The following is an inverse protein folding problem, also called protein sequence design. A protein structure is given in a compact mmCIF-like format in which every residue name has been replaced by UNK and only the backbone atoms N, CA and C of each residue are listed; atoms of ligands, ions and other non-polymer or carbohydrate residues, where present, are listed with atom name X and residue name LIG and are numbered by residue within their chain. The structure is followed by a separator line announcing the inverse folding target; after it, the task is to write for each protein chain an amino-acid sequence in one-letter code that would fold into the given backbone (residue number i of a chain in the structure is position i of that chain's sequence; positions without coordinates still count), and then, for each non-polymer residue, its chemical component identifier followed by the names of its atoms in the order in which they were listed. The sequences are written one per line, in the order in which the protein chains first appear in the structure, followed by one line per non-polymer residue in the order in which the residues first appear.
data_IF_432980597843
#
_entry.id   IF_432980597843
#
_cell.length_a   1.000
_cell.length_b   1.000
_cell.length_c   1.000
_cell.angle_alpha   90.00
_cell.angle_beta   90.00
_cell.angle_gamma   90.00
#
_symmetry.space_group_name_H-M   'P 1'
#
loop_
_entity.id
_entity.type
_entity.pdbx_description
1 polymer ?
#
# COMPACT_ATOMS: atom_id res chain seq x y z
N UNK A 1 17.77 16.50 12.62
CA UNK A 1 16.68 17.13 11.57
C UNK A 1 15.35 17.38 12.11
N UNK A 2 14.62 17.98 12.02
CA UNK A 2 13.18 18.34 12.08
C UNK A 2 12.25 16.78 11.17
N UNK A 3 11.69 16.19 12.61
CA UNK A 3 11.00 14.48 12.07
C UNK A 3 9.94 15.37 11.28
N UNK A 4 9.15 14.43 10.76
CA UNK A 4 8.36 15.04 9.34
C UNK A 4 7.00 14.21 10.13
N UNK A 5 5.89 15.31 10.63
CA UNK A 5 4.69 15.18 11.42
C UNK A 5 3.44 14.98 10.55
N UNK A 6 3.06 13.50 10.88
CA UNK A 6 2.17 12.86 10.28
C UNK A 6 0.91 12.51 10.99
N UNK A 7 -0.53 13.28 10.21
CA UNK A 7 -1.85 12.74 10.84
C UNK A 7 -2.40 11.85 10.28
N UNK A 8 -3.02 10.88 10.69
CA UNK A 8 -3.85 9.47 10.33
C UNK A 8 -4.98 10.28 10.33
N UNK A 9 -6.03 10.12 9.15
CA UNK A 9 -7.39 9.97 9.05
C UNK A 9 -7.59 8.62 9.02
N UNK A 10 -8.73 8.40 9.68
CA UNK A 10 -9.15 6.47 10.02
C UNK A 10 -7.93 5.77 10.73
N UNK A 11 -8.55 5.18 11.77
CA UNK A 11 -6.91 4.28 12.36
C UNK A 11 -7.71 2.69 12.11
N UNK A 12 -8.18 2.60 11.51
CA UNK A 12 -8.34 0.42 10.54
C UNK A 12 -7.35 0.28 10.61
N UNK A 13 -7.16 -1.00 9.12
CA UNK A 13 -5.88 -1.89 9.36
C UNK A 13 -4.94 -1.54 9.09
N UNK A 14 -4.68 -0.17 7.91
CA UNK A 14 -3.43 0.46 7.28
C UNK A 14 -3.43 1.79 8.43
N UNK A 15 -4.56 2.62 9.04
CA UNK A 15 -3.46 3.55 9.65
C UNK A 15 -2.89 2.95 10.88
N UNK A 16 -3.42 2.17 11.40
CA UNK A 16 -2.66 1.35 12.86
C UNK A 16 -1.25 1.22 12.34
N UNK A 17 -0.72 0.20 10.73
CA UNK A 17 0.12 -0.50 10.86
C UNK A 17 1.13 0.69 10.30
N UNK A 18 0.23 1.96 9.43
CA UNK A 18 1.27 3.23 9.41
C UNK A 18 1.76 3.85 10.64
N UNK A 19 0.90 4.21 12.09
CA UNK A 19 1.72 4.08 13.04
C UNK A 19 2.61 3.09 13.17
N UNK A 20 2.43 1.76 13.43
CA UNK A 20 3.51 0.79 14.05
C UNK A 20 4.89 0.70 12.99
N UNK A 21 4.36 0.98 11.58
CA UNK A 21 5.76 1.70 10.78
C UNK A 21 6.63 2.66 10.79
N UNK A 22 5.81 3.69 10.89
CA UNK A 22 6.69 4.92 11.99
C UNK A 22 7.63 5.12 13.08
N UNK A 23 6.80 4.00 14.00
CA UNK A 23 7.97 3.88 15.22
C UNK A 23 8.71 3.23 15.02
N UNK A 24 9.12 2.82 14.04
CA UNK A 24 10.31 2.00 13.83
C UNK A 24 11.61 3.21 12.95
N UNK A 25 11.11 4.21 12.70
CA UNK A 25 11.59 5.18 12.13
C UNK A 25 12.41 6.49 12.85
N UNK A 26 13.07 6.80 12.42
CA UNK A 26 13.97 8.07 13.13
C UNK A 26 13.35 9.55 12.58
N UNK A 27 12.66 9.68 11.15
CA UNK A 27 12.80 10.55 10.45
C UNK A 27 11.28 11.13 10.25
N UNK A 28 10.20 10.16 10.76
CA UNK A 28 9.02 10.47 11.03
C UNK A 28 8.23 10.63 12.24
N UNK A 29 7.19 11.13 12.66
CA UNK A 29 6.25 11.34 13.68
C UNK A 29 5.08 11.24 13.60
N UNK A 30 4.51 10.28 13.96
CA UNK A 30 2.65 10.20 13.88
C UNK A 30 2.21 11.22 15.17
N UNK A 31 1.65 12.25 14.60
CA UNK A 31 1.46 13.32 16.00
C UNK A 31 0.01 13.69 16.46
N UNK A 32 -0.76 13.05 15.49
CA UNK A 32 -2.44 13.10 15.73
C UNK A 32 -2.84 11.86 14.87
N UNK A 33 -4.34 11.62 15.26
CA UNK A 33 -5.12 10.39 14.65
C UNK A 33 -6.21 10.65 14.87
N UNK A 34 -7.28 11.03 13.87
CA UNK A 34 -8.53 11.30 13.48
C UNK A 34 -9.46 10.20 13.01
N UNK A 35 -9.86 9.27 14.18
CA UNK A 35 -11.27 8.19 14.05
C UNK A 35 -12.43 8.71 14.38
N UNK A 36 -13.78 9.19 14.38
CA UNK A 36 -14.73 9.07 14.82
C UNK A 36 -15.35 8.11 15.34
N UNK A 37 -15.48 6.84 15.42
CA UNK A 37 -15.57 5.68 15.66
C UNK A 37 -14.80 4.66 16.76
N UNK A 38 -13.43 5.13 17.01
CA UNK A 38 -12.53 4.71 17.90
C UNK A 38 -12.58 5.50 19.35
N UNK A 39 -12.81 5.20 20.53
CA UNK A 39 -12.26 5.94 21.45
C UNK A 39 -10.51 5.89 21.73
N UNK A 40 -9.85 6.49 22.30
CA UNK A 40 -8.37 6.41 22.34
C UNK A 40 -7.93 5.15 23.45
N UNK A 41 -8.78 4.57 23.99
CA UNK A 41 -8.85 3.44 24.72
C UNK A 41 -8.75 2.08 24.25
N UNK A 42 -9.72 2.14 23.32
CA UNK A 42 -9.99 1.09 22.21
C UNK A 42 -9.23 1.52 21.35
N UNK A 43 -8.45 2.41 20.68
CA UNK A 43 -7.36 2.41 19.87
C UNK A 43 -6.24 1.76 20.27
N UNK A 44 -5.80 1.48 21.83
CA UNK A 44 -4.49 1.33 22.55
C UNK A 44 -4.73 -0.23 22.66
N UNK A 45 -5.98 -0.47 22.74
CA UNK A 45 -6.14 -2.19 22.28
C UNK A 45 -5.58 -2.47 21.22
N UNK A 46 -6.14 -2.01 20.07
CA UNK A 46 -6.59 -2.53 18.51
C UNK A 46 -4.37 -2.27 18.18
N UNK A 47 -4.05 -1.30 19.08
CA UNK A 47 -2.42 -0.96 18.42
C UNK A 47 -1.71 -2.45 19.34
N UNK A 48 -1.95 -2.47 20.46
CA UNK A 48 -0.89 -3.54 21.49
C UNK A 48 -1.54 -4.66 20.91
N UNK A 49 -2.45 -5.23 20.35
CA UNK A 49 -2.70 -6.45 20.00
C UNK A 49 -3.49 -6.80 18.35
N UNK A 50 -2.56 -7.74 17.79
CA UNK A 50 -2.95 -7.98 16.28
C UNK A 50 -3.13 -9.64 16.20
N UNK A 51 -3.78 -9.79 15.38
CA UNK A 51 -3.42 -10.75 15.18
C UNK A 51 -2.86 -11.76 14.22
N UNK A 52 -2.32 -11.10 12.74
CA UNK A 52 -1.63 -10.81 11.68
C UNK A 52 -0.46 -11.06 12.22
N UNK A 53 -0.50 -9.34 13.12
CA UNK A 53 1.13 -8.93 13.23
C UNK A 53 1.92 -8.63 14.69
N UNK A 54 0.65 -9.42 15.29
CA UNK A 54 1.61 -9.90 17.00
C UNK A 54 1.50 -8.67 17.61
N UNK A 55 1.80 -8.61 18.69
CA UNK A 55 2.10 -7.88 19.70
C UNK A 55 2.84 -6.55 19.89
N UNK A 56 2.12 -5.20 19.68
CA UNK A 56 3.28 -4.00 19.29
C UNK A 56 4.21 -4.33 20.07
N UNK A 57 5.65 -4.17 19.52
CA UNK A 57 6.77 -3.99 20.33
C UNK A 57 7.09 -2.85 21.02
N UNK A 58 6.52 -2.49 21.97
CA UNK A 58 6.82 -1.10 22.85
C UNK A 58 5.63 -0.87 24.00
N UNK A 59 5.26 0.29 24.48
CA UNK A 59 4.45 0.90 25.04
C UNK A 59 3.24 1.21 24.58
N UNK A 60 2.13 0.96 24.84
CA UNK A 60 0.94 1.38 24.63
C UNK A 60 0.13 2.12 25.76
N UNK A 61 -0.51 3.13 25.67
CA UNK A 61 -1.50 3.48 27.06
C UNK A 61 -2.08 4.63 26.45
N UNK A 62 -3.30 4.95 26.95
CA UNK A 62 -3.88 5.67 26.90
C UNK A 62 -4.42 7.03 27.80
N UNK A 63 -4.82 8.20 27.74
CA UNK A 63 -5.56 9.17 27.89
C UNK A 63 -6.78 10.02 27.38
N UNK A 64 -7.29 10.56 28.39
CA UNK A 64 -8.24 11.38 27.66
C UNK A 64 -8.18 12.41 26.05
N UNK A 65 -8.42 12.23 25.17
CA UNK A 65 -7.96 12.68 23.88
C UNK A 65 -6.87 12.49 23.31
N UNK A 66 -6.21 11.44 23.60
CA UNK A 66 -4.90 11.07 23.39
C UNK A 66 -4.25 9.41 23.52
N UNK A 67 -3.35 9.19 22.67
CA UNK A 67 -2.95 7.81 22.28
C UNK A 67 -1.56 7.73 23.03
N UNK A 68 -0.85 7.06 23.90
CA UNK A 68 0.61 7.12 24.48
C UNK A 68 1.50 6.32 24.15
N UNK A 69 2.09 6.38 23.17
CA UNK A 69 3.04 5.41 22.34
C UNK A 69 4.29 5.68 22.86
N UNK A 70 5.42 4.50 23.73
CA UNK A 70 6.56 4.69 24.13
C UNK A 70 6.66 6.40 24.25
N UNK A 71 5.56 6.10 25.43
CA UNK A 71 5.38 7.72 26.16
C UNK A 71 5.76 9.25 25.39
N UNK A 72 5.13 8.88 24.15
CA UNK A 72 4.93 9.70 23.37
C UNK A 72 3.66 10.45 23.26
N UNK A 73 3.35 11.56 23.40
CA UNK A 73 1.98 11.67 23.03
C UNK A 73 0.87 12.11 21.82
N UNK A 74 0.11 10.68 21.31
CA UNK A 74 -0.50 11.46 19.80
C UNK A 74 -1.73 12.21 20.32
N UNK A 75 -2.46 12.86 19.70
CA UNK A 75 -3.76 13.81 19.55
C UNK A 75 -4.60 12.36 18.86
N UNK A 76 -6.01 12.63 19.73
CA UNK A 76 -6.96 11.77 18.80
C UNK A 76 -8.10 13.07 18.95
N UNK A 77 -8.54 12.75 17.95
CA UNK A 77 -9.91 13.83 17.43
C UNK A 77 -10.47 12.49 16.66
N UNK A 78 -11.94 13.00 16.86
CA UNK A 78 -13.58 12.13 16.59
C UNK A 78 -13.91 13.10 15.94
N UNK A 79 -13.57 13.60 14.36
CA UNK A 79 -14.08 14.29 13.59
C UNK A 79 -14.76 13.58 12.37
N UNK A 80 -16.07 13.94 11.82
CA UNK A 80 -16.85 13.17 10.83
C UNK A 80 -16.13 13.98 10.00
N UNK A 81 -15.95 15.01 9.24
CA UNK A 81 -15.81 16.09 8.45
C UNK A 81 -14.29 16.05 8.09
N UNK A 82 -13.59 16.22 7.40
CA UNK A 82 -12.13 16.45 7.14
C UNK A 82 -12.06 17.52 7.37
N UNK A 83 -12.37 18.93 7.20
CA UNK A 83 -11.89 20.18 7.52
C UNK A 83 -12.30 20.76 9.12
N UNK A 84 -12.74 19.94 9.87
CA UNK A 84 -12.80 20.01 11.41
C UNK A 84 -12.12 19.59 12.06
N UNK A 85 -10.85 18.90 11.26
CA UNK A 85 -10.19 17.81 12.01
C UNK A 85 -9.12 19.14 12.95
N UNK A 86 -8.83 19.32 13.73
CA UNK A 86 -7.81 20.06 14.33
C UNK A 86 -6.36 19.72 13.84
N UNK A 87 -5.64 19.41 12.49
CA UNK A 87 -5.02 19.37 12.61
C UNK A 87 -3.61 20.39 12.60
N UNK A 88 -3.88 21.29 12.48
CA UNK A 88 -3.27 22.75 12.77
C UNK A 88 -2.46 22.39 14.08
N UNK A 89 -3.35 22.16 15.14
CA UNK A 89 -3.45 22.03 16.68
C UNK A 89 -2.39 21.16 17.25
N UNK A 90 -2.34 19.98 16.23
CA UNK A 90 -1.32 18.82 16.31
C UNK A 90 -0.07 19.72 15.63
N UNK A 91 0.50 20.83 14.66
CA UNK A 91 0.99 20.59 13.89
C UNK A 91 1.32 19.57 13.17
N UNK A 92 0.39 18.83 12.43
CA UNK A 92 0.18 17.49 11.83
C UNK A 92 0.43 18.26 9.93
N UNK A 93 1.81 18.00 9.43
CA UNK A 93 2.00 18.43 8.35
C UNK A 93 1.59 18.08 7.11
N UNK A 94 1.92 16.26 6.69
CA UNK A 94 1.04 15.83 6.47
C UNK A 94 0.15 14.61 6.90
N UNK A 95 -0.83 14.66 5.94
CA UNK A 95 -2.20 13.68 6.43
C UNK A 95 -2.08 12.30 5.35
N UNK A 96 -2.19 11.36 6.16
CA UNK A 96 -2.34 10.26 5.46
C UNK A 96 -3.46 9.34 5.69
N UNK A 97 -4.72 9.93 4.61
CA UNK A 97 -6.16 9.30 4.25
C UNK A 97 -6.24 8.33 4.19
N UNK A 98 -6.87 6.96 5.00
CA UNK A 98 -7.01 5.66 5.28
C UNK A 98 -8.37 5.48 5.63
N UNK A 99 -9.33 6.51 5.75
CA UNK A 99 -10.80 6.16 5.73
C UNK A 99 -11.20 5.36 4.32
N UNK A 100 -10.96 5.27 3.17
CA UNK A 100 -11.60 4.69 2.01
C UNK A 100 -12.42 5.60 1.93
N UNK A 101 -12.73 6.50 2.22
CA UNK A 101 -13.81 7.47 1.68
C UNK A 101 -13.38 9.15 0.75
N UNK A 102 -11.95 9.41 1.27
CA UNK A 102 -11.97 10.72 0.65
C UNK A 102 -10.77 10.04 -0.46
N UNK A 103 -11.63 9.95 -1.97
CA UNK A 103 -10.34 9.22 -3.09
C UNK A 103 -10.08 9.89 -3.77
N UNK A 104 -10.59 11.52 -3.87
CA UNK A 104 -10.43 12.36 -5.38
C UNK A 104 -9.68 14.07 -4.05
N UNK A 105 -8.72 14.68 -5.10
CA UNK A 105 -8.39 15.74 -4.66
C UNK A 105 -9.26 16.97 -4.05
N UNK A 106 -10.95 16.78 -4.17
CA UNK A 106 -11.68 17.49 -3.85
C UNK A 106 -12.48 16.94 -2.67
N UNK A 107 -12.48 15.71 -2.71
CA UNK A 107 -12.74 15.26 -1.37
C UNK A 107 -11.95 15.16 0.12
N UNK A 108 -10.23 15.48 -0.56
CA UNK A 108 -9.42 15.29 0.34
C UNK A 108 -9.26 16.67 0.97
N UNK A 109 -10.32 18.69 0.05
CA UNK A 109 -9.84 19.94 0.40
C UNK A 109 -9.83 20.12 1.97
N UNK A 110 -11.13 19.30 2.75
CA UNK A 110 -11.15 19.94 3.97
C UNK A 110 -9.86 19.07 4.86
N UNK A 111 -8.64 18.86 4.44
CA UNK A 111 -7.83 18.56 5.43
C UNK A 111 -6.70 19.65 5.34
N UNK A 112 -6.43 20.10 4.39
CA UNK A 112 -5.74 21.55 3.76
C UNK A 112 -6.35 22.83 4.58
N UNK A 113 -7.85 22.72 4.57
CA UNK A 113 -8.31 24.13 5.40
C UNK A 113 -8.31 24.17 6.75
N UNK A 114 -8.11 22.52 6.88
CA UNK A 114 -7.85 22.17 8.59
C UNK A 114 -6.64 22.66 9.12
N UNK A 115 -5.73 22.86 7.86
CA UNK A 115 -4.61 23.61 8.18
C UNK A 115 -3.51 22.39 8.17
N UNK A 116 -3.56 21.14 7.12
CA UNK A 116 -2.35 20.38 6.61
C UNK A 116 -1.79 21.07 5.52
N UNK A 117 -0.42 20.34 4.95
CA UNK A 117 0.33 20.77 4.12
C UNK A 117 0.14 20.07 2.98
N UNK A 118 0.05 19.01 3.04
CA UNK A 118 -0.13 17.46 1.82
C UNK A 118 -1.25 16.68 2.70
N UNK A 119 -1.66 15.80 1.58
CA UNK A 119 -2.79 14.87 1.51
C UNK A 119 -1.85 13.43 1.10
N UNK A 120 -1.90 12.23 1.46
CA UNK A 120 -0.97 11.12 0.59
C UNK A 120 -2.85 10.49 0.92
N UNK A 121 -3.15 10.18 0.36
CA UNK A 121 -4.50 9.29 -0.32
C UNK A 121 -3.98 7.68 -0.01
N UNK A 122 -4.56 6.35 0.97
CA UNK A 122 -4.27 5.15 1.32
C UNK A 122 -5.20 4.31 0.42
N UNK A 123 -5.06 4.82 -0.97
CA UNK A 123 -5.46 4.16 -1.95
C UNK A 123 -5.84 4.56 -3.60
N UNK A 124 -5.97 3.86 -4.59
CA UNK A 124 -5.66 4.53 -5.93
C UNK A 124 -7.05 5.33 -5.73
N UNK A 125 -6.53 7.16 -5.77
CA UNK A 125 -6.91 7.93 -6.41
C UNK A 125 -7.93 7.76 -7.54
N UNK A 126 -9.63 8.68 -7.56
CA UNK A 126 -10.59 8.59 -8.53
C UNK A 126 -10.56 9.27 -9.72
N UNK A 127 -9.48 10.23 -9.46
CA UNK A 127 -9.29 11.26 -10.19
C UNK A 127 -8.18 11.35 -10.73
N UNK A 128 -7.36 12.85 -11.63
CA UNK A 128 -6.08 12.93 -12.14
C UNK A 128 -5.47 13.10 -10.59
N UNK A 129 -5.82 12.87 -9.63
CA UNK A 129 -4.51 12.65 -8.33
C UNK A 129 -3.07 11.87 -8.84
N UNK A 130 -2.20 12.68 -8.39
CA UNK A 130 -1.00 12.00 -8.50
C UNK A 130 -1.07 10.41 -8.05
N UNK A 131 -0.07 9.59 -8.77
CA UNK A 131 -0.05 8.32 -8.13
C UNK A 131 1.04 7.89 -7.88
N UNK A 132 1.93 7.38 -6.91
CA UNK A 132 3.35 6.93 -6.67
C UNK A 132 3.54 5.44 -6.25
N UNK A 133 4.45 5.16 -6.84
CA UNK A 133 4.76 3.85 -6.06
C UNK A 133 6.39 4.61 -5.95
N UNK A 134 6.69 3.82 -4.56
CA UNK A 134 8.03 4.09 -4.05
C UNK A 134 9.20 2.67 -5.27
N UNK A 135 10.25 3.49 -5.63
CA UNK A 135 10.99 2.51 -6.41
C UNK A 135 10.85 2.97 -7.93
N UNK A 136 9.50 3.40 -8.16
CA UNK A 136 9.45 3.03 -9.83
C UNK A 136 9.54 4.56 -10.32
N UNK A 137 7.96 5.48 -9.55
CA UNK A 137 7.85 6.78 -10.06
C UNK A 137 8.07 8.20 -8.95
N UNK A 138 8.13 7.64 -7.90
CA UNK A 138 8.25 8.44 -6.88
C UNK A 138 9.03 10.06 -6.99
N UNK A 139 10.32 9.84 -7.80
CA UNK A 139 10.91 10.83 -7.94
C UNK A 139 10.34 11.59 -8.87
N UNK A 140 9.33 11.74 -9.37
CA UNK A 140 8.45 12.93 -9.78
C UNK A 140 7.63 13.45 -9.25
N UNK A 141 7.80 13.46 -7.78
CA UNK A 141 7.33 13.85 -6.80
C UNK A 141 7.52 15.43 -7.17
N UNK A 142 6.75 16.77 -7.14
CA UNK A 142 7.58 18.00 -7.05
C UNK A 142 6.83 18.61 -5.55
N UNK A 143 6.70 19.65 -4.83
CA UNK A 143 6.33 20.17 -3.82
C UNK A 143 5.22 20.94 -4.13
N UNK A 144 4.76 21.35 -5.20
CA UNK A 144 3.18 21.90 -5.42
C UNK A 144 2.19 20.79 -5.95
N UNK A 145 3.07 19.42 -5.43
CA UNK A 145 1.71 18.12 -5.58
C UNK A 145 0.94 18.35 -4.04
N UNK A 146 0.21 19.14 -3.72
CA UNK A 146 -0.53 18.63 -2.43
C UNK A 146 -1.32 17.79 -2.40
N UNK A 147 -2.00 17.01 -3.18
CA UNK A 147 -2.36 15.41 -2.75
C UNK A 147 -1.84 14.75 -3.85
N UNK A 148 -1.35 13.71 -3.37
CA UNK A 148 -1.16 12.41 -3.83
C UNK A 148 -2.07 11.12 -3.73
N UNK A 149 -1.65 10.00 -4.39
CA UNK A 149 -1.84 8.60 -3.57
C UNK A 149 -0.96 7.49 -3.87
N UNK A 150 -0.71 6.42 -2.41
CA UNK A 150 0.32 5.70 -2.78
C UNK A 150 -0.27 4.32 -3.53
N UNK A 151 -1.47 4.47 -4.67
CA UNK A 151 -1.91 3.70 -4.95
C UNK A 151 -2.39 2.39 -4.01
N UNK A 152 -2.39 1.47 -5.34
CA UNK A 152 -2.64 0.13 -4.29
C UNK A 152 -1.72 -0.74 -3.45
N UNK A 153 -1.89 -0.87 -2.78
CA UNK A 153 -0.80 -2.33 -2.32
C UNK A 153 -0.91 -3.81 -3.26
N UNK A 154 -1.74 -4.26 -4.39
CA UNK A 154 -1.55 -4.38 -5.71
C UNK A 154 -0.63 -3.98 -6.78
N UNK A 155 -0.25 -3.01 -6.78
CA UNK A 155 -0.27 -2.01 -7.71
C UNK A 155 1.23 -1.52 -6.93
N UNK A 156 1.24 -1.62 -6.16
CA UNK A 156 2.81 -1.57 -5.55
C UNK A 156 3.61 -2.65 -5.23
N UNK A 157 3.07 -3.98 -5.51
CA UNK A 157 3.51 -5.29 -6.17
C UNK A 157 3.91 -5.17 -7.77
N UNK A 158 3.05 -4.96 -8.13
CA UNK A 158 3.03 -5.22 -9.13
C UNK A 158 3.59 -4.33 -10.72
N UNK A 159 3.98 -3.20 -9.60
CA UNK A 159 4.56 -1.75 -11.10
C UNK A 159 6.30 -2.19 -10.94
N UNK A 160 7.09 -2.92 -9.87
CA UNK A 160 8.14 -2.58 -10.13
C UNK A 160 9.16 -4.14 -10.71
N UNK A 161 8.28 -5.23 -10.77
CA UNK A 161 8.12 -6.27 -11.40
C UNK A 161 7.48 -5.60 -12.69
N UNK A 162 6.67 -5.26 -13.21
CA UNK A 162 6.16 -4.43 -14.58
C UNK A 162 7.91 -3.35 -15.08
N UNK A 163 8.25 -2.45 -14.12
CA UNK A 163 9.55 -2.07 -14.33
C UNK A 163 10.47 -2.30 -15.26
N UNK A 164 11.01 -3.59 -14.34
CA UNK A 164 11.58 -4.65 -14.91
C UNK A 164 11.62 -4.85 -15.97
N UNK A 165 10.67 -6.08 -16.17
CA UNK A 165 10.29 -6.48 -17.50
C UNK A 165 9.91 -5.91 -18.68
N UNK A 166 9.36 -4.46 -17.97
CA UNK A 166 9.32 -3.47 -19.65
C UNK A 166 10.30 -2.64 -19.75
N UNK A 167 12.03 -2.25 -19.18
CA UNK A 167 12.85 -1.77 -19.44
C UNK A 167 13.80 -2.45 -19.74
N UNK A 168 13.90 -4.05 -19.66
CA UNK A 168 15.14 -4.75 -20.39
C UNK A 168 14.46 -5.32 -21.71
N UNK A 169 13.11 -5.88 -21.48
CA UNK A 169 13.05 -6.97 -22.16
C UNK A 169 11.39 -6.25 -23.14
N UNK A 170 10.80 -5.52 -22.70
CA UNK A 170 9.35 -5.11 -23.26
C UNK A 170 8.34 -5.88 -23.23
N UNK A 171 7.28 -4.82 -22.61
CA UNK A 171 6.14 -5.37 -22.43
C UNK A 171 5.09 -5.12 -23.59
N UNK A 172 4.57 -5.86 -24.18
CA UNK A 172 3.80 -5.99 -25.29
C UNK A 172 2.54 -6.05 -25.19
N UNK A 173 2.18 -6.62 -24.36
CA UNK A 173 0.65 -6.86 -23.48
C UNK A 173 0.62 -7.79 -22.03
N UNK A 174 -0.41 -7.72 -21.33
CA UNK A 174 -0.53 -9.14 -19.89
C UNK A 174 -1.17 -8.79 -19.59
N UNK A 175 -1.57 -9.97 -18.79
CA UNK A 175 -3.11 -10.40 -17.59
C UNK A 175 -2.38 -10.13 -16.44
N UNK A 176 -3.03 -9.88 -15.63
CA UNK A 176 -2.55 -10.30 -14.45
C UNK A 176 -3.54 -10.56 -13.36
N UNK A 177 -3.38 -11.96 -12.39
CA UNK A 177 -4.07 -12.58 -11.36
C UNK A 177 -3.85 -11.99 -10.24
N UNK A 178 -4.27 -11.08 -9.27
CA UNK A 178 -3.71 -11.16 -8.16
C UNK A 178 -4.76 -12.50 -6.61
N UNK A 179 -4.44 -13.36 -6.40
CA UNK A 179 -4.35 -14.17 -5.61
C UNK A 179 -4.65 -13.40 -4.10
N UNK A 180 -5.46 -13.04 -3.45
CA UNK A 180 -5.74 -12.10 -2.72
C UNK A 180 -6.06 -12.25 -1.07
N UNK A 181 -5.80 -12.07 0.02
CA UNK A 181 -6.32 -11.67 1.11
C UNK A 181 -7.33 -11.60 1.60
N UNK A 182 -8.01 -11.87 2.84
CA UNK A 182 -9.07 -10.92 2.51
C UNK A 182 -8.81 -9.63 3.17
N UNK A 183 -10.02 -8.77 2.57
CA UNK A 183 -9.85 -7.20 3.40
C UNK A 183 -11.16 -6.94 4.24
N UNK A 184 -11.29 -5.88 5.06
CA UNK A 184 -12.72 -5.66 5.87
C UNK A 184 -13.25 -4.78 5.30
N UNK A 185 -13.65 -5.15 3.98
CA UNK A 185 -14.97 -4.69 2.89
C UNK A 185 -15.76 -6.00 2.66
N UNK A 186 -14.47 -7.36 2.90
CA UNK A 186 -15.70 -8.38 2.83
C UNK A 186 -16.48 -8.68 3.59
N UNK A 187 -17.20 -9.70 3.58
CA UNK A 187 -18.59 -10.42 4.37
C UNK A 187 -18.22 -11.16 4.70
N UNK A 188 -17.82 -11.66 6.17
CA UNK A 188 -17.68 -12.91 7.21
C UNK A 188 -18.21 -13.92 7.13
N UNK A 189 -19.53 -13.72 6.52
CA UNK A 189 -20.98 -14.44 6.33
C UNK A 189 -21.65 -13.96 5.03
N UNK A 190 -22.25 -14.75 4.50
CA UNK A 190 -23.05 -14.66 3.23
C UNK A 190 -24.06 -13.27 4.05
N UNK A 191 -23.97 -12.15 3.34
CA UNK A 191 -24.84 -10.96 3.67
C UNK A 191 -24.64 -9.82 2.09
N UNK A 192 -26.20 -8.69 2.29
CA UNK A 192 -26.52 -8.25 1.13
C UNK A 192 -25.33 -7.36 0.73
N UNK A 193 -24.86 -7.38 -0.44
CA UNK A 193 -23.59 -6.44 -1.38
C UNK A 193 -24.73 -5.69 -2.36
N UNK A 194 -25.50 -4.74 -2.78
CA UNK A 194 -25.91 -4.74 -3.87
C UNK A 194 -25.32 -4.06 -5.13
N UNK A 195 -23.77 -3.71 -5.05
CA UNK A 195 -23.05 -3.40 -6.13
C UNK A 195 -22.22 -4.68 -6.28
N UNK A 196 -21.38 -5.56 -5.87
CA UNK A 196 -20.92 -6.90 -6.08
C UNK A 196 -21.94 -7.98 -4.82
N UNK A 197 -22.06 -8.66 -5.45
CA UNK A 197 -23.17 -9.96 -5.36
C UNK A 197 -22.00 -11.38 -4.89
N UNK A 198 -20.71 -11.29 -5.19
CA UNK A 198 -19.98 -11.95 -4.86
C UNK A 198 -18.85 -11.56 -4.23
N UNK A 199 -19.04 -10.30 -3.84
CA UNK A 199 -18.16 -9.25 -2.66
C UNK A 199 -19.02 -9.94 -1.35
N UNK A 200 -20.47 -10.25 -1.34
CA UNK A 200 -21.56 -10.45 -0.39
C UNK A 200 -20.91 -11.49 -0.22
N UNK A 201 -21.10 -12.84 -0.59
CA UNK A 201 -20.28 -14.11 -0.14
C UNK A 201 -19.43 -14.07 1.09
N UNK A 202 -19.26 -15.26 2.07
CA UNK A 202 -18.46 -15.60 3.19
C UNK A 202 -16.89 -15.74 2.34
N UNK A 203 -16.73 -14.67 3.07
CA UNK A 203 -15.01 -14.48 2.47
C UNK A 203 -14.21 -15.44 3.41
N UNK A 204 -14.76 -16.33 3.97
CA UNK A 204 -13.78 -17.81 5.17
C UNK A 204 -14.24 -18.85 4.51
N UNK A 205 -14.90 -18.91 3.37
CA UNK A 205 -15.28 -20.50 2.81
C UNK A 205 -15.14 -20.35 1.31
N UNK A 206 -14.94 -19.24 0.59
CA UNK A 206 -14.65 -19.18 -0.87
C UNK A 206 -13.24 -18.65 -1.70
N UNK A 207 -13.64 -19.45 -2.72
CA UNK A 207 -12.84 -17.97 -3.84
C UNK A 207 -13.37 -16.86 -4.28
N UNK A 208 -13.23 -16.29 -4.15
CA UNK A 208 -14.39 -14.72 -4.57
C UNK A 208 -13.76 -14.20 -5.68
N UNK A 209 -14.00 -14.10 -7.28
CA UNK A 209 -13.66 -13.63 -8.01
C UNK A 209 -13.89 -12.20 -8.04
N UNK A 210 -13.20 -11.02 -8.35
CA UNK A 210 -13.38 -9.63 -8.11
C UNK A 210 -12.52 -9.17 -9.08
N UNK A 211 -13.26 -7.80 -9.60
CA UNK A 211 -12.54 -6.65 -10.03
C UNK A 211 -11.89 -6.38 -9.29
N UNK A 212 -10.31 -5.81 -10.01
CA UNK A 212 -9.36 -4.88 -9.64
C UNK A 212 -8.70 -3.95 -10.69
N UNK A 213 -8.62 -2.67 -10.35
CA UNK A 213 -7.88 -1.81 -10.73
C UNK A 213 -6.66 -1.54 -11.22
N UNK A 214 -5.97 -2.67 -10.37
CA UNK A 214 -4.50 -2.27 -10.32
C UNK A 214 -3.83 -2.36 -11.33
N UNK A 215 -4.16 -3.44 -12.31
CA UNK A 215 -3.06 -3.25 -13.38
C UNK A 215 -3.48 -2.39 -14.22
N UNK A 216 -4.52 -1.58 -14.41
CA UNK A 216 -4.73 -0.46 -15.30
C UNK A 216 -4.21 1.01 -14.76
N UNK A 217 -4.18 0.97 -12.97
CA UNK A 217 -2.81 2.00 -12.39
C UNK A 217 -1.36 1.75 -12.77
N UNK A 218 -1.19 0.64 -13.08
CA UNK A 218 0.19 0.39 -13.39
C UNK A 218 0.53 1.27 -14.72
N UNK A 219 -0.44 1.76 -15.61
CA UNK A 219 -0.46 2.66 -16.89
C UNK A 219 -0.37 3.82 -16.18
N UNK A 220 -0.72 4.66 -14.85
CA UNK A 220 -0.89 5.52 -14.19
C UNK A 220 0.77 5.99 -14.36
N UNK A 221 1.12 5.11 -13.08
CA UNK A 221 2.75 4.85 -12.87
C UNK A 221 3.78 4.46 -13.61
N UNK A 222 3.65 3.91 -14.50
CA UNK A 222 4.34 3.72 -15.96
C UNK A 222 3.68 4.29 -17.27
N UNK A 223 4.09 4.97 -17.78
CA UNK A 223 2.63 5.58 -18.74
C UNK A 223 2.88 4.49 -20.04
N UNK A 224 4.20 4.34 -19.92
CA UNK A 224 4.64 3.15 -21.66
C UNK A 224 3.97 1.91 -21.38
N UNK A 225 3.25 1.36 -20.53
CA UNK A 225 2.43 0.42 -19.78
C UNK A 225 0.99 0.70 -19.78
N UNK A 226 0.72 2.22 -20.21
CA UNK A 226 -1.09 2.36 -20.82
C UNK A 226 -1.75 1.53 -21.30
N UNK A 227 -2.71 0.91 -21.43
CA UNK A 227 -3.23 0.50 -21.88
C UNK A 227 -2.85 -1.76 -22.60
N UNK A 228 -1.75 -1.56 -21.87
CA UNK A 228 -1.24 -2.84 -21.69
C UNK A 228 -1.10 -3.98 -21.03
N UNK A 229 -1.63 -3.18 -19.63
CA UNK A 229 -1.84 -4.56 -18.80
C UNK A 229 -3.62 -4.68 -18.55
N UNK A 230 -4.15 -5.33 -18.19
CA UNK A 230 -5.23 -5.64 -17.29
C UNK A 230 -5.37 -6.74 -16.50
N UNK A 231 -6.41 -7.40 -15.56
CA UNK A 231 -6.66 -8.19 -14.67
C UNK A 231 -7.51 -8.22 -13.89
N UNK A 232 -7.79 -9.23 -12.77
CA UNK A 232 -8.61 -9.64 -12.21
C UNK A 232 -8.15 -9.87 -10.64
N UNK A 233 -8.95 -9.87 -9.38
CA UNK A 233 -8.56 -10.51 -8.54
C UNK A 233 -8.82 -12.01 -8.04
N UNK A 234 -8.64 -13.00 -7.42
CA UNK A 234 -8.85 -13.86 -6.88
C UNK A 234 -8.58 -14.00 -4.84
N UNK A 235 -10.13 -13.35 -4.82
CA UNK A 235 -10.10 -13.39 -3.16
C UNK A 235 -10.15 -14.69 -2.62
N UNK A 236 -9.69 -15.31 -1.09
CA UNK A 236 -9.11 -16.30 -0.71
C UNK A 236 -8.97 -15.98 0.34
N UNK A 237 -9.87 -16.95 1.07
CA UNK A 237 -9.75 -16.88 3.12
C UNK A 237 -8.50 -16.53 3.79
N UNK A 238 -7.06 -16.31 3.45
CA UNK A 238 -6.06 -16.12 4.32
C UNK A 238 -5.99 -14.63 4.48
N UNK A 239 -5.42 -14.67 6.15
CA UNK A 239 -5.79 -13.11 6.42
C UNK A 239 -4.73 -11.98 6.07
N UNK A 240 -3.68 -12.30 5.53
CA UNK A 240 -2.80 -11.10 4.83
C UNK A 240 -1.93 -12.47 4.17
N UNK A 241 -1.19 -11.74 3.43
CA UNK A 241 -0.01 -11.96 2.45
C UNK A 241 -1.01 -12.41 0.90
N UNK A 242 -0.30 -11.41 0.05
CA UNK A 242 -1.05 -11.82 -1.51
C UNK A 242 -0.04 -11.97 -2.62
N UNK A 243 -0.31 -12.94 -3.78
CA UNK A 243 0.43 -12.65 -4.53
C UNK A 243 -0.12 -12.10 -5.90
N UNK A 244 0.52 -11.56 -6.41
CA UNK A 244 0.71 -11.12 -8.20
C UNK A 244 1.08 -12.50 -8.85
N UNK A 245 -0.03 -13.06 -10.59
CA UNK A 245 0.36 -13.77 -11.33
C UNK A 245 0.54 -12.75 -12.35
N UNK A 246 1.53 -12.34 -13.44
CA UNK A 246 1.88 -11.68 -14.16
C UNK A 246 1.96 -12.59 -15.40
N UNK A 247 1.21 -12.98 -16.32
CA UNK A 247 1.53 -13.30 -17.68
C UNK A 247 2.02 -12.37 -18.35
N UNK A 248 2.71 -11.94 -19.43
CA UNK A 248 3.38 -11.23 -20.39
C UNK A 248 3.77 -11.74 -21.60
N UNK A 249 3.49 -10.84 -22.66
CA UNK A 249 4.09 -11.14 -24.04
C UNK A 249 5.41 -10.12 -23.77
N UNK A 250 6.39 -10.54 -24.40
CA UNK A 250 7.77 -9.85 -24.26
C UNK A 250 7.70 -9.27 -25.57
N UNK A 251 8.71 -7.88 -26.15
CA UNK A 251 8.86 -7.55 -27.47
C UNK A 251 9.76 -8.44 -27.68
N UNK A 252 11.15 -8.80 -26.97
CA UNK A 252 12.33 -8.99 -26.83
C UNK A 252 12.37 -10.46 -26.56
N UNK A 253 12.83 -11.63 -27.12
CA UNK A 253 12.97 -12.84 -26.19
C UNK A 253 14.15 -12.84 -25.28
N UNK A 254 13.45 -13.23 -24.27
CA UNK A 254 14.50 -14.37 -22.92
C UNK A 254 14.10 -15.02 -22.54
N UNK A 255 15.25 -15.84 -21.75
CA UNK A 255 14.91 -16.78 -21.03
C UNK A 255 14.48 -16.58 -20.08
N UNK A 256 13.85 -17.92 -19.07
CA UNK A 256 13.50 -17.46 -17.68
C UNK A 256 14.62 -16.97 -17.15
N UNK A 257 15.73 -17.82 -17.21
CA UNK A 257 16.78 -17.30 -16.29
C UNK A 257 17.24 -15.89 -16.57
N UNK A 258 17.67 -15.53 -17.58
CA UNK A 258 18.15 -13.93 -18.38
C UNK A 258 16.70 -12.87 -17.09
N UNK A 259 15.40 -13.43 -17.48
CA UNK A 259 14.42 -12.53 -16.41
C UNK A 259 14.36 -12.75 -14.91
N UNK A 260 14.85 -13.64 -14.09
CA UNK A 260 15.17 -14.24 -13.33
C UNK A 260 16.30 -13.10 -12.81
N UNK A 261 17.60 -12.97 -13.62
CA UNK A 261 18.65 -12.43 -13.29
C UNK A 261 18.31 -10.81 -13.43
N UNK A 262 17.90 -10.74 -14.11
CA UNK A 262 16.99 -8.88 -14.19
C UNK A 262 16.97 -8.49 -12.79
N UNK A 263 15.46 -9.18 -12.36
CA UNK A 263 14.86 -9.54 -11.28
C UNK A 263 15.95 -9.13 -10.32
N UNK A 264 16.65 -10.16 -9.71
CA UNK A 264 17.55 -10.03 -8.81
C UNK A 264 18.50 -8.62 -8.92
N UNK A 265 18.97 -8.71 -10.11
CA UNK A 265 19.93 -7.20 -10.22
C UNK A 265 18.84 -6.02 -9.37
N UNK A 266 17.92 -6.30 -10.43
CA UNK A 266 17.11 -5.11 -9.79
C UNK A 266 17.09 -4.56 -8.24
N UNK A 267 16.73 -6.08 -7.46
CA UNK A 267 15.97 -6.26 -5.96
C UNK A 267 17.35 -5.85 -5.21
N UNK A 268 18.77 -6.55 -6.10
CA UNK A 268 20.05 -6.08 -5.01
C UNK A 268 20.27 -4.06 -5.45
N UNK A 269 19.64 -3.82 -6.01
CA UNK A 269 20.46 -2.35 -7.05
C UNK A 269 19.00 -1.08 -6.90
N UNK A 270 18.85 -1.55 -8.04
CA UNK A 270 18.07 0.26 -8.28
C UNK A 270 16.51 -0.29 -7.43
N UNK A 271 16.08 -1.15 -6.76
CA UNK A 271 14.78 -1.30 -6.73
C UNK A 271 15.06 -1.95 -4.86
N UNK A 272 16.13 -1.94 -4.72
CA UNK A 272 16.69 -2.26 -2.85
C UNK A 272 15.66 -2.00 -1.99
N UNK A 273 15.20 -2.69 -1.20
CA UNK A 273 13.77 -2.42 -0.14
C UNK A 273 12.50 -2.11 -0.70
N UNK A 274 12.49 -2.37 -1.95
CA UNK A 274 11.36 -2.45 -2.74
C UNK A 274 10.74 -3.47 -3.50
N UNK A 275 11.56 -4.37 -4.14
CA UNK A 275 11.38 -5.52 -4.80
C UNK A 275 12.52 -6.63 -3.93
N UNK A 276 12.05 -7.31 -4.03
CA UNK A 276 13.00 -8.66 -3.24
C UNK A 276 12.47 -9.70 -4.40
N UNK A 277 13.72 -10.84 -3.69
CA UNK A 277 13.77 -12.03 -4.79
C UNK A 277 14.33 -12.91 -3.82
N UNK A 278 13.43 -14.34 -4.16
CA UNK A 278 13.44 -15.48 -3.64
C UNK A 278 13.78 -16.65 -4.56
N UNK A 279 14.80 -17.76 -4.19
CA UNK A 279 14.96 -18.81 -5.04
C UNK A 279 14.63 -19.96 -4.06
N UNK A 280 13.65 -20.05 -3.21
CA UNK A 280 13.14 -20.93 -2.00
C UNK A 280 11.86 -21.48 -2.31
N UNK A 281 11.34 -22.65 -1.67
CA UNK A 281 10.12 -23.21 -1.59
C UNK A 281 9.09 -22.92 -0.78
N UNK A 282 8.72 -21.36 -0.79
CA UNK A 282 8.21 -20.62 -0.01
C UNK A 282 6.71 -20.47 -0.49
N UNK A 283 5.90 -19.87 0.49
CA UNK A 283 4.31 -19.51 0.94
C UNK A 283 4.23 -18.69 1.38
N UNK A 284 2.86 -18.44 0.69
CA UNK A 284 2.21 -16.90 1.46
C UNK A 284 2.25 -16.66 2.69
N UNK A 285 2.49 -16.95 3.94
CA UNK A 285 3.35 -16.92 5.40
C UNK A 285 4.53 -16.84 5.58
N UNK A 286 5.12 -17.05 4.98
CA UNK A 286 6.61 -16.91 4.98
C UNK A 286 6.89 -15.32 4.61
N UNK A 287 6.12 -14.34 3.87
CA UNK A 287 6.41 -12.90 4.40
C UNK A 287 6.08 -12.26 5.10
N UNK A 288 4.97 -12.95 5.93
CA UNK A 288 4.42 -11.85 6.95
C UNK A 288 4.93 -10.74 7.43
N UNK A 289 4.83 -9.87 7.71
CA UNK A 289 5.64 -8.45 8.36
C UNK A 289 6.81 -7.90 7.22
N UNK A 290 6.79 -8.58 6.02
CA UNK A 290 7.89 -8.00 4.68
C UNK A 290 7.76 -6.61 4.63
N UNK A 291 8.57 -5.92 4.80
CA UNK A 291 8.45 -4.24 4.50
C UNK A 291 8.59 -4.03 2.89
N UNK A 292 9.11 -5.23 2.02
CA UNK A 292 8.91 -4.88 0.93
C UNK A 292 7.41 -4.89 0.00
N UNK A 293 7.43 -4.68 -0.61
CA UNK A 293 5.90 -4.40 -1.72
C UNK A 293 6.11 -5.80 -2.70
N UNK A 294 6.86 -5.89 -2.97
CA UNK A 294 7.18 -7.03 -4.13
C UNK A 294 8.08 -8.09 -3.97
N UNK A 295 8.04 -9.30 -4.11
CA UNK A 295 8.90 -10.00 -4.25
C UNK A 295 9.05 -11.73 -4.89
N UNK A 296 10.14 -10.98 -5.85
CA UNK A 296 9.88 -11.84 -7.06
C UNK A 296 10.29 -13.50 -6.61
N UNK A 297 9.16 -14.28 -7.32
CA UNK A 297 9.66 -15.89 -6.87
C UNK A 297 10.01 -16.61 -7.93
N UNK A 298 11.57 -16.94 -7.84
CA UNK A 298 11.78 -17.28 -9.41
C UNK A 298 11.01 -18.89 -9.62
N UNK A 299 10.63 -19.78 -8.63
CA UNK A 299 10.43 -20.89 -8.84
C UNK A 299 9.05 -20.80 -9.23
N UNK A 300 8.00 -20.05 -8.62
CA UNK A 300 6.92 -20.11 -9.12
C UNK A 300 6.66 -19.90 -10.14
N UNK A 301 7.38 -19.06 -11.21
CA UNK A 301 6.95 -18.42 -12.61
C UNK A 301 7.81 -19.52 -13.67
N UNK A 302 7.40 -19.31 -15.14
CA UNK A 302 7.80 -20.22 -16.15
C UNK A 302 7.73 -19.33 -17.52
N UNK A 303 8.31 -20.13 -18.42
CA UNK A 303 8.57 -19.73 -19.97
C UNK A 303 7.81 -20.63 -20.25
N UNK A 304 6.61 -20.03 -21.89
CA UNK A 304 6.05 -20.91 -22.55
C UNK A 304 6.96 -20.99 -23.64
N UNK A 305 6.95 -19.74 -23.99
CA UNK A 305 8.04 -19.42 -25.21
C UNK A 305 9.15 -18.38 -24.53
N UNK A 306 10.83 -18.02 -25.38
CA UNK A 306 11.45 -16.83 -25.15
C UNK A 306 10.46 -15.51 -24.96
N UNK A 307 9.13 -15.57 -25.35
CA UNK A 307 8.58 -14.16 -25.51
C UNK A 307 7.39 -14.34 -24.69
N UNK A 308 6.86 -15.32 -24.07
CA UNK A 308 5.33 -15.34 -23.40
C UNK A 308 6.08 -16.07 -22.04
N UNK A 309 5.70 -15.42 -20.81
CA UNK A 309 6.30 -15.41 -19.37
C UNK A 309 5.16 -15.29 -18.50
N UNK A 310 5.21 -15.95 -17.68
CA UNK A 310 4.93 -15.82 -16.04
C UNK A 310 5.50 -15.59 -15.17
N UNK A 311 5.49 -15.01 -14.17
CA UNK A 311 6.04 -13.92 -13.26
C UNK A 311 4.82 -13.87 -12.00
N UNK A 312 5.26 -14.36 -10.94
CA UNK A 312 5.11 -14.76 -9.46
C UNK A 312 5.56 -13.42 -9.08
N UNK A 313 4.67 -12.22 -7.79
CA UNK A 313 5.85 -12.07 -6.71
C UNK A 313 4.87 -11.69 -5.70
N UNK A 314 5.40 -12.45 -4.83
CA UNK A 314 4.89 -11.81 -2.60
C UNK A 314 4.38 -10.68 -2.71
N UNK A 315 3.79 -10.33 -1.64
CA UNK A 315 3.55 -8.96 -0.86
C UNK A 315 2.64 -9.06 0.05
N UNK A 316 3.10 -8.77 1.21
CA UNK A 316 2.80 -8.64 2.91
C UNK A 316 1.50 -7.06 2.04
N UNK A 317 0.66 -7.20 1.63
CA UNK A 317 -0.97 -6.41 1.39
C UNK A 317 -0.98 -5.23 2.20
N UNK A 318 -0.74 -5.34 3.82
CA UNK A 318 -0.51 -4.58 5.10
C UNK A 318 0.56 -3.67 5.26
N UNK A 319 1.62 -4.91 5.80
CA UNK A 319 2.83 -4.34 6.35
C UNK A 319 3.56 -3.70 5.25
N UNK A 320 3.87 -4.11 4.30
CA UNK A 320 4.54 -3.59 2.69
C UNK A 320 4.00 -2.10 2.44
N UNK A 321 2.71 -2.35 2.48
CA UNK A 321 1.69 -1.46 1.63
C UNK A 321 2.33 -0.51 2.60
N UNK A 322 2.14 -0.74 3.79
CA UNK A 322 2.04 0.67 5.38
C UNK A 322 3.75 1.65 5.30
N UNK A 323 4.70 0.79 5.24
CA UNK A 323 5.68 1.56 5.08
C UNK A 323 5.98 2.28 3.89
N UNK A 324 5.49 1.60 3.08
CA UNK A 324 5.73 2.61 1.34
C UNK A 324 5.01 3.96 1.50
N UNK A 325 3.74 3.58 2.57
CA UNK A 325 3.12 4.99 2.40
C UNK A 325 3.89 6.27 3.30
N UNK A 326 4.70 5.48 4.69
CA UNK A 326 5.78 6.42 5.87
C UNK A 326 6.71 6.94 4.66
N UNK A 327 7.14 5.93 4.01
CA UNK A 327 8.31 6.30 3.03
C UNK A 327 8.48 7.00 2.04
N UNK A 328 7.11 7.20 1.68
CA UNK A 328 6.76 8.14 0.49
C UNK A 328 6.27 9.39 0.95
N UNK A 329 5.93 9.74 2.13
CA UNK A 329 5.83 10.89 3.07
C UNK A 329 7.20 11.36 3.75
N UNK A 330 7.46 10.50 4.20
CA UNK A 330 9.58 11.18 4.41
C UNK A 330 9.69 11.75 3.56
N UNK A 331 10.07 11.06 2.05
CA UNK A 331 10.52 11.67 0.66
C UNK A 331 9.78 12.79 0.22
N UNK A 332 8.46 12.94 0.55
CA UNK A 332 7.68 14.31 -0.10
C UNK A 332 9.08 15.10 0.43
N UNK A 333 8.34 15.05 1.98
CA UNK A 333 9.23 15.89 3.44
C UNK A 333 10.65 16.48 2.84
N UNK A 334 11.47 15.74 2.48
CA UNK A 334 12.95 15.58 2.03
C UNK A 334 13.37 16.16 1.02
N UNK A 335 12.03 16.18 -0.12
CA UNK A 335 11.98 16.95 -1.68
C UNK A 335 11.06 18.63 -1.12
N UNK A 336 10.06 18.79 -0.02
CA UNK A 336 10.09 20.33 -0.20
C UNK A 336 10.69 21.11 0.99
N UNK A 337 12.04 20.09 1.49
CA UNK A 337 12.65 21.35 2.42
C UNK A 337 14.25 21.28 2.08
N UNK A 338 14.20 20.87 0.47
CA UNK A 338 15.37 21.19 -0.56
C UNK A 338 15.23 22.78 -1.01
#
# INVERSE_FOLDING_TARGET
MKKTRIGINGFGRIGSLVLRAAEQREDVEVVAINDPFMSPDYMAYMLRYDTVHGKFPGTVDSEEGALIVNGRRIAVFSQMEAKDIPWQSADAEFIMESTGKHLTAELCKGHIEAGARHVVIGAPSKDDTPMFVMGVNHKKYTPDMTYVSNASCTTNCLAPIAKVLNEKFGIVEGLMTTVHSVTPTQKLLDGASLKDWRGGRAATGNIIPSSTGAAKAVGKVIPELNGKLTGISMRVPTLDVSVVDLTAKLAKPATYEDICNAMKEASEGELKGVLGFTDEDVVSSDFLGDTRTSIFDKKAGLSLTDTFVKVVSWYDNECGYSNKMVELIAYMCSVDNK
#
